data_IF_136565886014
#
_entry.id   IF_136565886014
#
_cell.length_a   1.000
_cell.length_b   1.000
_cell.length_c   1.000
_cell.angle_alpha   90.00
_cell.angle_beta   90.00
_cell.angle_gamma   90.00
#
_symmetry.space_group_name_H-M   'P 1'
#
loop_
_entity.id
_entity.type
_entity.pdbx_description
1 polymer ?
#
# COMPACT_ATOMS: atom_id res chain seq x y z
N UNK A 1 -16.78 -29.20 14.48
CA UNK A 1 -15.52 -29.13 13.15
C UNK A 1 -14.47 -29.98 14.06
N UNK A 2 -14.06 -30.82 14.20
CA UNK A 2 -12.54 -31.32 14.70
C UNK A 2 -12.09 -31.87 13.71
N UNK A 3 -10.84 -30.93 13.78
CA UNK A 3 -9.71 -30.93 12.77
C UNK A 3 -8.79 -32.14 12.94
N UNK A 4 -8.83 -33.05 12.08
CA UNK A 4 -8.36 -34.50 12.76
C UNK A 4 -8.01 -35.23 11.50
N UNK A 5 -7.43 -34.53 10.51
CA UNK A 5 -7.20 -35.45 9.22
C UNK A 5 -5.65 -35.39 9.13
N UNK A 6 -5.07 -36.38 9.48
CA UNK A 6 -3.64 -36.42 9.05
C UNK A 6 -3.22 -35.89 7.77
N UNK A 7 -3.79 -36.25 6.17
CA UNK A 7 -3.77 -36.58 5.65
C UNK A 7 -3.83 -34.88 5.06
N UNK A 8 -4.33 -33.87 5.94
CA UNK A 8 -4.85 -32.53 5.82
C UNK A 8 -3.47 -31.97 5.28
N UNK A 9 -3.47 -31.21 3.91
CA UNK A 9 -2.31 -30.28 3.47
C UNK A 9 -2.44 -29.40 4.41
N UNK A 10 -1.26 -28.99 4.62
CA UNK A 10 -0.87 -27.98 5.55
C UNK A 10 -0.65 -26.51 4.65
N UNK A 11 -1.40 -25.43 4.95
CA UNK A 11 -1.75 -24.53 3.87
C UNK A 11 -0.73 -23.81 5.25
N UNK A 12 -0.06 -23.16 4.37
CA UNK A 12 0.92 -21.84 5.03
C UNK A 12 0.05 -20.55 5.21
N UNK A 13 0.11 -20.02 6.40
CA UNK A 13 -0.57 -18.35 6.98
C UNK A 13 0.68 -17.57 7.40
N UNK A 14 0.11 -16.64 6.62
CA UNK A 14 1.14 -15.14 6.72
C UNK A 14 0.20 -14.21 7.79
N UNK A 15 0.66 -13.93 8.76
CA UNK A 15 0.42 -12.78 9.85
C UNK A 15 1.60 -11.61 10.12
N UNK A 16 1.64 -10.19 9.02
CA UNK A 16 2.57 -9.37 9.03
C UNK A 16 1.97 -8.30 9.63
N UNK A 17 2.84 -7.54 10.85
CA UNK A 17 2.82 -6.18 11.06
C UNK A 17 3.29 -5.38 9.90
N UNK A 18 2.36 -4.55 9.70
CA UNK A 18 2.36 -3.56 8.49
C UNK A 18 1.69 -2.19 9.31
N UNK A 19 2.61 -0.78 8.66
CA UNK A 19 2.45 0.54 9.18
C UNK A 19 2.41 1.37 8.01
N UNK A 20 0.73 1.80 8.44
CA UNK A 20 0.34 2.85 7.74
C UNK A 20 0.87 4.30 7.88
N UNK A 21 1.69 4.98 6.80
CA UNK A 21 2.26 6.44 7.61
C UNK A 21 1.20 7.09 7.31
N UNK A 22 0.66 8.62 7.68
CA UNK A 22 0.46 9.77 7.79
C UNK A 22 0.73 10.67 7.36
N UNK A 23 1.36 11.26 7.35
CA UNK A 23 2.22 12.65 7.33
C UNK A 23 3.39 12.59 9.02
N UNK A 24 2.94 12.76 10.15
CA UNK A 24 3.64 12.50 11.36
C UNK A 24 2.96 11.42 11.85
N UNK A 25 1.83 10.69 11.76
CA UNK A 25 0.97 10.03 12.37
C UNK A 25 1.31 8.53 11.84
N UNK A 26 1.24 7.43 12.64
CA UNK A 26 1.84 5.93 11.89
C UNK A 26 0.55 4.74 12.26
N UNK A 27 -0.45 4.14 11.79
CA UNK A 27 -1.25 3.26 12.15
C UNK A 27 -0.67 2.00 11.65
N UNK A 28 -0.30 1.13 12.90
CA UNK A 28 -0.14 -0.15 13.23
C UNK A 28 -1.32 -1.51 12.42
N UNK A 29 -1.37 -1.82 11.45
CA UNK A 29 -2.09 -3.06 11.08
C UNK A 29 -1.87 -4.02 10.78
N UNK A 30 -2.57 -5.23 11.49
CA UNK A 30 -1.89 -6.76 11.13
C UNK A 30 -3.08 -6.82 9.32
N UNK A 31 -1.54 -7.65 8.49
CA UNK A 31 -1.87 -8.18 7.18
C UNK A 31 -2.02 -9.23 7.52
N UNK A 32 -3.09 -10.15 7.22
CA UNK A 32 -3.48 -11.93 7.06
C UNK A 32 -3.08 -12.14 5.27
N UNK A 33 -2.82 -13.72 5.24
CA UNK A 33 -2.91 -14.15 4.25
C UNK A 33 -3.37 -13.50 2.74
N UNK A 34 -5.07 -13.85 2.96
CA UNK A 34 -5.73 -13.29 1.83
C UNK A 34 -5.70 -11.57 1.08
N UNK A 35 -4.63 -11.07 2.43
CA UNK A 35 -4.99 -9.45 2.52
C UNK A 35 -3.20 -9.28 1.29
N UNK A 36 -2.46 -9.83 2.02
CA UNK A 36 -0.86 -9.82 1.42
C UNK A 36 -1.42 -10.46 -0.32
N UNK A 37 -1.83 -11.30 -0.57
CA UNK A 37 -1.78 -11.52 -1.62
C UNK A 37 -2.37 -10.69 -2.66
N UNK A 38 -3.09 -10.06 -2.31
CA UNK A 38 -3.86 -8.36 -2.91
C UNK A 38 -2.80 -7.83 -2.85
N UNK A 39 -2.11 -7.15 -2.37
CA UNK A 39 -1.13 -6.36 -1.95
C UNK A 39 0.30 -6.79 -3.47
N UNK A 40 0.69 -8.59 -2.75
CA UNK A 40 1.44 -9.01 -3.90
C UNK A 40 0.96 -8.52 -5.14
N UNK A 41 -0.12 -9.35 -5.32
CA UNK A 41 -0.80 -9.02 -7.33
C UNK A 41 -0.70 -7.29 -7.57
N UNK A 42 -0.94 -6.89 -6.84
CA UNK A 42 -1.65 -5.59 -7.13
C UNK A 42 -0.25 -4.81 -7.15
N UNK A 43 0.85 -5.17 -7.07
CA UNK A 43 2.03 -4.70 -6.98
C UNK A 43 2.93 -5.22 -8.40
N UNK A 44 2.19 -6.29 -8.66
CA UNK A 44 2.83 -7.32 -9.89
C UNK A 44 3.70 -7.85 -9.62
N UNK A 45 4.26 -8.37 -8.22
CA UNK A 45 4.92 -8.88 -7.16
C UNK A 45 5.13 -10.38 -7.92
N UNK A 46 5.58 -11.25 -8.85
CA UNK A 46 4.96 -12.35 -9.81
C UNK A 46 6.09 -13.36 -8.90
N UNK A 47 6.04 -13.31 -7.44
CA UNK A 47 6.59 -14.26 -6.92
C UNK A 47 5.36 -15.35 -5.78
N UNK A 48 6.25 -16.08 -5.28
CA UNK A 48 5.17 -17.14 -4.28
C UNK A 48 5.89 -16.15 -2.98
N UNK A 49 4.55 -16.07 -1.76
CA UNK A 49 4.44 -15.37 -0.80
C UNK A 49 5.85 -15.99 -0.06
N UNK A 50 5.80 -17.46 0.01
CA UNK A 50 7.42 -17.85 0.58
C UNK A 50 8.67 -17.18 0.36
N UNK A 51 8.73 -16.94 -0.66
CA UNK A 51 10.07 -16.17 -1.18
C UNK A 51 9.94 -14.38 -0.67
N UNK A 52 8.60 -13.82 -0.83
CA UNK A 52 9.03 -12.55 -0.24
C UNK A 52 9.60 -12.16 0.54
N UNK A 53 10.30 -10.93 0.34
CA UNK A 53 11.29 -10.71 1.20
C UNK A 53 10.98 -9.19 1.56
N UNK A 54 10.55 -9.24 2.86
CA UNK A 54 10.00 -7.76 3.66
C UNK A 54 10.83 -6.60 2.72
N UNK A 55 12.15 -7.12 2.64
CA UNK A 55 12.91 -5.75 2.20
C UNK A 55 12.37 -4.65 0.93
N UNK A 56 12.20 -6.17 0.13
CA UNK A 56 11.53 -5.74 -1.18
C UNK A 56 10.18 -5.32 -1.10
N UNK A 57 9.60 -5.95 -0.44
CA UNK A 57 7.94 -5.53 0.04
C UNK A 57 7.90 -4.41 0.18
N UNK A 58 8.49 -3.75 1.25
CA UNK A 58 8.96 -2.53 1.91
C UNK A 58 9.33 -1.57 0.35
N UNK A 59 10.09 -1.60 -0.15
CA UNK A 59 10.61 -0.65 -1.11
C UNK A 59 9.83 -0.52 -2.46
N UNK A 60 8.70 -1.42 -2.43
CA UNK A 60 7.49 -1.32 -3.37
C UNK A 60 6.77 -0.66 -2.91
N UNK A 61 6.61 -0.90 -1.36
CA UNK A 61 4.77 0.22 -0.96
C UNK A 61 5.46 1.27 -0.54
N UNK A 62 6.91 1.67 -0.46
CA UNK A 62 7.04 2.95 0.41
C UNK A 62 6.65 4.20 -0.78
N UNK A 63 6.14 4.14 -2.30
CA UNK A 63 5.78 5.14 -3.14
C UNK A 63 4.13 4.84 -3.18
N UNK A 64 3.52 4.21 -2.20
CA UNK A 64 1.78 3.75 -2.50
C UNK A 64 1.00 4.60 -1.71
N UNK A 65 -0.21 5.00 -1.93
CA UNK A 65 -0.93 5.40 -1.37
C UNK A 65 -2.22 4.22 -1.14
N UNK A 66 -2.51 3.98 0.23
CA UNK A 66 -3.94 3.32 0.61
C UNK A 66 -5.07 3.51 0.81
N UNK A 67 -6.07 3.26 0.59
CA UNK A 67 -7.01 3.12 1.10
C UNK A 67 -8.29 1.99 1.42
N UNK A 68 -8.03 1.69 2.88
CA UNK A 68 -8.32 0.80 3.66
C UNK A 68 -9.56 0.88 4.68
N UNK A 69 -10.18 -0.20 5.00
CA UNK A 69 -10.77 -0.58 6.29
C UNK A 69 -10.40 -1.16 7.01
N UNK A 70 -10.26 -0.70 8.66
CA UNK A 70 -9.16 -1.33 9.63
C UNK A 70 -10.54 -1.62 10.55
N UNK A 71 -10.21 -2.99 11.28
CA UNK A 71 -10.78 -3.55 12.75
C UNK A 71 -10.02 -3.27 13.34
N UNK A 72 -11.05 -2.33 14.82
CA UNK A 72 -10.56 -2.16 15.77
C UNK A 72 -10.00 -3.45 16.30
N UNK A 73 -8.99 -3.56 17.66
CA UNK A 73 -8.59 -4.61 18.10
C UNK A 73 -9.95 -4.93 19.13
N UNK A 74 -10.66 -6.37 19.29
CA UNK A 74 -11.85 -6.16 20.38
C UNK A 74 -11.09 -5.63 21.76
N UNK A 75 -12.08 -4.82 22.52
CA UNK A 75 -11.86 -4.79 23.72
C UNK A 75 -12.59 -5.41 24.49
N UNK A 76 -11.89 -5.93 25.64
CA UNK A 76 -12.59 -6.91 26.54
C UNK A 76 -11.93 -6.05 27.72
N UNK A 77 -12.76 -5.95 28.92
CA UNK A 77 -12.48 -5.17 30.02
C UNK A 77 -11.11 -5.58 30.97
N UNK A 78 -10.69 -7.15 30.69
CA UNK A 78 -9.35 -7.72 31.04
C UNK A 78 -8.37 -7.50 30.10
N UNK A 79 -7.93 -7.35 29.10
CA UNK A 79 -6.96 -6.50 28.35
C UNK A 79 -6.26 -5.31 27.98
N UNK A 80 -5.19 -4.77 28.16
CA UNK A 80 -4.91 -3.38 27.45
C UNK A 80 -5.66 -3.02 25.99
N UNK A 81 -5.99 -1.89 25.89
CA UNK A 81 -6.07 -1.29 24.63
C UNK A 81 -4.96 -1.48 23.83
N UNK A 82 -4.95 -2.75 22.80
CA UNK A 82 -4.22 -2.73 21.81
C UNK A 82 -4.05 -1.56 20.61
N UNK A 83 -2.99 -1.21 20.74
CA UNK A 83 -2.35 -0.48 19.19
C UNK A 83 -2.77 -0.85 18.07
N UNK A 84 -2.73 -2.20 17.75
CA UNK A 84 -2.51 -2.60 16.37
C UNK A 84 -4.11 -3.05 16.11
N UNK A 85 -4.30 -2.47 14.96
CA UNK A 85 -5.58 -2.89 13.92
C UNK A 85 -5.19 -3.87 13.04
N UNK A 86 -6.27 -4.43 12.75
CA UNK A 86 -6.83 -5.17 11.79
C UNK A 86 -6.65 -4.93 10.47
N UNK A 87 -6.38 -5.39 9.44
CA UNK A 87 -7.18 -4.88 8.26
C UNK A 87 -7.94 -5.92 7.44
N UNK A 88 -9.42 -5.36 7.61
CA UNK A 88 -10.97 -5.36 6.92
C UNK A 88 -10.54 -5.70 5.64
N UNK A 89 -10.37 -4.57 4.81
CA UNK A 89 -10.37 -4.51 3.61
C UNK A 89 -9.65 -3.65 2.83
N UNK A 90 -8.81 -3.81 1.75
CA UNK A 90 -7.92 -3.06 1.04
C UNK A 90 -9.16 -2.68 0.06
N UNK A 91 -9.22 -1.05 -0.57
CA UNK A 91 -9.80 -0.83 -1.73
C UNK A 91 -9.58 -0.44 -2.61
N UNK A 92 -7.98 0.64 -1.98
CA UNK A 92 -7.22 1.00 -2.92
C UNK A 92 -6.20 0.79 -2.88
N UNK A 93 -4.52 0.94 -3.92
CA UNK A 93 -3.56 0.52 -3.62
C UNK A 93 -3.07 1.46 -5.08
N UNK A 94 -2.31 2.69 -5.14
CA UNK A 94 -2.00 3.74 -6.30
C UNK A 94 -0.94 4.14 -6.01
N UNK A 95 0.06 4.35 -6.77
CA UNK A 95 1.40 4.73 -7.13
C UNK A 95 1.03 6.42 -6.64
N UNK A 96 1.56 6.91 -5.72
CA UNK A 96 1.93 8.72 -5.43
C UNK A 96 2.49 9.07 -6.78
N UNK A 97 1.53 9.61 -7.95
CA UNK A 97 1.88 10.58 -8.76
C UNK A 97 2.71 11.66 -7.66
N UNK A 98 4.14 11.49 -8.33
CA UNK A 98 4.62 12.92 -8.37
C UNK A 98 4.22 13.69 -9.84
N UNK A 99 4.26 15.25 -8.89
CA UNK A 99 3.58 16.03 -10.12
C UNK A 99 4.41 16.11 -11.54
N UNK A 100 3.46 15.32 -12.44
CA UNK A 100 4.30 15.23 -14.04
C UNK A 100 5.09 16.56 -14.35
N UNK A 101 5.86 16.39 -14.68
CA UNK A 101 6.34 17.82 -15.05
C UNK A 101 5.94 18.56 -15.88
N UNK A 102 5.45 19.65 -15.88
CA UNK A 102 4.42 20.42 -16.30
C UNK A 102 5.49 20.61 -18.02
N UNK A 103 4.94 20.24 -18.69
CA UNK A 103 5.94 20.16 -20.11
C UNK A 103 5.30 21.88 -20.87
N UNK A 104 6.49 23.15 -20.50
CA UNK A 104 6.31 24.16 -20.43
C UNK A 104 5.98 24.08 -22.81
N UNK A 105 4.80 24.41 -22.88
CA UNK A 105 4.79 24.25 -24.64
C UNK A 105 5.78 25.66 -24.79
N UNK A 106 6.67 25.23 -25.73
CA UNK A 106 7.47 26.34 -26.19
C UNK A 106 6.82 27.75 -26.78
N UNK A 107 6.96 28.20 -26.16
CA UNK A 107 6.22 29.95 -26.49
C UNK A 107 7.48 30.22 -27.90
N UNK A 108 6.47 30.24 -29.05
CA UNK A 108 6.81 30.74 -30.15
C UNK A 108 7.08 32.27 -29.89
N UNK A 109 8.36 32.31 -29.79
CA UNK A 109 8.82 33.87 -30.50
C UNK A 109 8.38 34.68 -31.60
N UNK A 110 7.23 35.64 -31.73
CA UNK A 110 7.45 36.63 -32.11
C UNK A 110 7.84 37.22 -32.70
N UNK A 111 8.86 37.39 -34.21
CA UNK A 111 9.74 38.73 -33.87
C UNK A 111 9.07 39.91 -34.01
N UNK A 112 9.78 41.30 -33.49
CA UNK A 112 9.33 42.12 -33.44
C UNK A 112 9.15 42.62 -34.76
N UNK A 113 7.83 43.20 -35.45
CA UNK A 113 8.18 44.16 -36.83
C UNK A 113 8.57 45.46 -36.36
N UNK A 114 9.53 46.05 -37.25
CA UNK A 114 9.99 47.51 -37.10
C UNK A 114 9.03 48.83 -37.33
N UNK A 115 9.38 49.32 -36.23
CA UNK A 115 8.82 50.58 -36.27
C UNK A 115 8.39 51.71 -37.19
N UNK A 116 7.75 52.25 -37.61
CA UNK A 116 7.33 52.95 -38.97
C UNK A 116 7.58 54.49 -37.58
N UNK A 117 8.26 55.28 -37.94
CA UNK A 117 8.92 56.73 -37.17
C UNK A 117 8.01 57.42 -38.43
N UNK A 118 6.99 58.14 -37.67
CA UNK A 118 6.39 59.43 -37.93
C UNK A 118 6.90 60.53 -37.50
#
# INVERSE_FOLDING_TARGET
>A
MLSGDPAAKTTKRFRILFEITEGISALQVTLFTDTLEKIVRALELNIPMELLKCTDLNSSLDSQKVTAAVKLPPRTDRTSPSKTFSLLCLYNLHHEKTATPYLKRKLKVEEPSPKKQC
#
